data_IF_930285591384
#
_entry.id   IF_930285591384
#
_cell.length_a   1.000
_cell.length_b   1.000
_cell.length_c   1.000
_cell.angle_alpha   90.00
_cell.angle_beta   90.00
_cell.angle_gamma   90.00
#
_symmetry.space_group_name_H-M   'P 1'
#
loop_
_entity.id
_entity.type
_entity.pdbx_description
1 polymer ?
#
# COMPACT_ATOMS: atom_id res chain seq x y z
N UNK A 1 -12.47 -7.11 1.79
CA UNK A 1 -11.51 -7.90 1.94
C UNK A 1 -11.36 -8.39 3.82
N UNK A 2 -10.58 -9.05 4.03
CA UNK A 2 -10.18 -9.10 5.40
C UNK A 2 -9.40 -8.96 5.72
N UNK A 3 -8.79 -8.73 7.02
CA UNK A 3 -7.28 -8.48 7.59
C UNK A 3 -6.60 -9.27 6.82
N UNK A 4 -7.19 -10.53 7.31
CA UNK A 4 -5.96 -11.58 6.97
C UNK A 4 -5.57 -11.89 5.48
N UNK A 5 -7.03 -11.44 4.44
CA UNK A 5 -6.58 -11.47 2.75
C UNK A 5 -5.92 -10.05 2.83
N UNK A 6 -5.71 -8.66 3.54
CA UNK A 6 -4.91 -8.17 3.17
C UNK A 6 -3.44 -8.31 3.82
N UNK A 7 -3.38 -9.31 5.24
CA UNK A 7 -2.03 -9.52 5.52
C UNK A 7 -0.92 -10.65 4.34
N UNK A 8 -1.98 -11.15 3.78
CA UNK A 8 -1.81 -12.50 2.73
C UNK A 8 -0.94 -11.62 1.53
N UNK A 9 -1.56 -10.31 1.38
CA UNK A 9 -1.40 -9.96 -0.17
C UNK A 9 0.30 -9.03 0.74
N UNK A 10 0.19 -8.45 1.85
CA UNK A 10 1.49 -7.71 2.14
C UNK A 10 2.77 -8.89 2.46
N UNK A 11 2.49 -10.03 2.90
CA UNK A 11 3.70 -10.99 2.54
C UNK A 11 4.21 -11.43 1.32
N UNK A 12 2.79 -11.65 0.26
CA UNK A 12 2.91 -11.99 -0.84
C UNK A 12 3.48 -10.84 -1.96
N UNK A 13 2.72 -10.19 -1.91
CA UNK A 13 2.94 -9.05 -3.12
C UNK A 13 4.20 -7.92 -2.58
N UNK A 14 3.73 -7.26 -1.55
CA UNK A 14 4.13 -5.68 -0.78
C UNK A 14 5.62 -6.35 -0.08
N UNK A 15 5.89 -7.31 0.32
CA UNK A 15 7.22 -7.87 0.90
C UNK A 15 8.47 -7.54 -0.02
N UNK A 16 8.22 -8.80 -1.34
CA UNK A 16 9.02 -9.12 -2.02
C UNK A 16 9.23 -7.55 -3.00
N UNK A 17 8.44 -6.60 -3.44
CA UNK A 17 8.03 -5.16 -3.68
C UNK A 17 8.91 -4.33 -3.08
N UNK A 18 8.79 -4.04 -1.66
CA UNK A 18 10.44 -3.44 -0.59
C UNK A 18 11.51 -4.34 -0.53
N UNK A 19 11.50 -5.16 -0.84
CA UNK A 19 13.13 -5.96 -0.85
C UNK A 19 13.96 -5.57 -1.99
N UNK A 20 12.88 -5.56 -3.76
CA UNK A 20 13.64 -4.88 -4.69
C UNK A 20 13.47 -3.53 -4.43
N UNK A 21 12.76 -2.56 -4.02
CA UNK A 21 12.82 -1.09 -4.38
C UNK A 21 14.17 -0.94 -3.41
N UNK A 22 14.32 -1.42 -2.53
CA UNK A 22 15.32 -0.87 -1.06
C UNK A 22 16.72 -1.86 -1.40
N UNK A 23 16.75 -2.37 -2.49
CA UNK A 23 17.96 -3.84 -2.95
C UNK A 23 19.18 -2.77 -3.28
N UNK A 24 20.32 -2.37 -2.65
CA UNK A 24 21.50 -1.99 -2.45
C UNK A 24 21.33 -0.61 -1.94
N UNK A 25 19.92 -0.02 -0.52
CA UNK A 25 20.02 1.33 -0.13
C UNK A 25 20.17 0.82 1.66
N UNK A 26 20.40 2.42 1.88
CA UNK A 26 20.38 2.47 3.44
C UNK A 26 19.45 3.28 3.65
N UNK A 27 18.59 2.99 3.08
CA UNK A 27 17.47 3.89 3.00
C UNK A 27 16.04 2.55 4.34
N UNK A 28 15.59 3.25 5.21
CA UNK A 28 14.61 2.56 5.96
C UNK A 28 13.29 3.12 5.41
N UNK A 29 12.32 1.31 5.04
CA UNK A 29 11.21 1.53 4.32
C UNK A 29 10.28 2.34 5.19
N UNK A 30 9.26 2.92 4.70
CA UNK A 30 7.93 3.42 5.88
C UNK A 30 7.09 3.23 5.26
N UNK A 31 6.13 2.57 5.73
CA UNK A 31 4.36 2.23 5.43
C UNK A 31 3.49 3.47 5.28
N UNK A 32 2.59 2.87 4.42
CA UNK A 32 1.95 4.20 4.65
C UNK A 32 0.84 3.67 3.40
N UNK A 33 -0.24 3.40 4.69
CA UNK A 33 -1.82 2.99 3.91
C UNK A 33 -2.74 4.00 4.39
N UNK A 34 -4.32 3.46 4.04
CA UNK A 34 -5.33 4.32 4.54
C UNK A 34 -6.00 3.59 5.90
N UNK A 35 -7.28 4.67 6.35
CA UNK A 35 -7.57 4.35 7.30
C UNK A 35 -9.06 2.83 7.60
N UNK A 36 -8.67 2.28 6.46
CA UNK A 36 -9.86 1.29 7.08
C UNK A 36 -9.42 0.12 7.80
N UNK A 37 -10.57 -0.27 8.47
CA UNK A 37 -10.56 -0.94 9.74
C UNK A 37 -9.45 -2.13 9.38
N UNK A 38 -9.87 -3.11 8.18
CA UNK A 38 -8.91 -3.91 7.69
C UNK A 38 -7.69 -3.85 8.17
N UNK A 39 -7.25 -2.18 8.02
CA UNK A 39 -5.37 -2.56 8.10
C UNK A 39 -5.09 -2.17 9.56
N UNK A 40 -6.22 -2.06 10.52
CA UNK A 40 -5.99 -1.78 12.08
C UNK A 40 -6.30 -3.02 12.55
N UNK A 41 -6.59 -3.95 12.43
CA UNK A 41 -6.51 -5.18 12.83
C UNK A 41 -5.14 -5.67 13.87
N UNK A 42 -5.02 -6.35 14.38
CA UNK A 42 -3.52 -6.91 15.31
C UNK A 42 -2.83 -7.72 14.39
N UNK A 43 -3.19 -8.45 13.44
CA UNK A 43 -2.73 -9.25 12.73
C UNK A 43 -2.06 -8.41 11.48
N UNK A 44 -2.80 -7.37 10.89
CA UNK A 44 -2.34 -6.60 9.72
C UNK A 44 -0.79 -5.65 10.81
N UNK A 45 -1.40 -5.10 11.79
CA UNK A 45 -0.21 -4.09 12.14
C UNK A 45 1.03 -4.76 12.77
N UNK A 46 0.66 -6.04 13.13
CA UNK A 46 2.04 -6.85 13.40
C UNK A 46 2.51 -7.30 11.47
N UNK A 47 2.14 -7.61 11.08
CA UNK A 47 2.84 -7.63 9.55
C UNK A 47 3.35 -6.86 9.09
N UNK A 48 2.95 -5.47 9.24
CA UNK A 48 3.64 -4.38 8.89
C UNK A 48 4.63 -4.03 9.60
N UNK A 49 4.45 -4.36 10.78
CA UNK A 49 6.08 -3.63 11.73
C UNK A 49 7.08 -4.97 11.08
N UNK A 50 6.62 -6.25 10.98
CA UNK A 50 7.81 -7.33 10.07
C UNK A 50 7.83 -6.57 8.90
N UNK A 51 7.80 -5.89 8.55
CA UNK A 51 7.92 -5.59 6.95
C UNK A 51 8.72 -4.40 6.83
N UNK A 52 8.11 -3.19 7.55
CA UNK A 52 8.75 -2.08 8.08
C UNK A 52 8.64 -0.69 9.15
N UNK A 53 10.00 -1.27 9.32
CA UNK A 53 10.33 -0.29 10.97
C UNK A 53 9.33 0.79 10.93
N UNK A 54 8.72 1.93 10.25
CA UNK A 54 8.28 2.28 10.93
C UNK A 54 6.84 2.36 9.47
N UNK A 55 5.66 3.07 10.47
CA UNK A 55 4.34 3.24 9.43
C UNK A 55 3.92 5.12 9.72
N UNK A 56 3.44 5.45 8.86
CA UNK A 56 2.73 6.48 8.75
C UNK A 56 0.99 6.75 9.20
N UNK A 57 1.45 6.56 10.88
CA UNK A 57 0.12 6.87 11.39
C UNK A 57 -0.95 7.89 10.91
N UNK A 58 -1.68 8.11 9.73
CA UNK A 58 -3.04 8.94 9.52
C UNK A 58 -3.53 9.24 10.95
N UNK A 59 -4.51 10.21 11.15
CA UNK A 59 -5.11 10.20 12.43
C UNK A 59 -6.56 10.24 12.26
N UNK A 60 -7.11 9.66 13.16
CA UNK A 60 -8.37 9.56 12.91
C UNK A 60 -9.19 10.84 12.79
N UNK A 61 -9.53 11.32 11.61
CA UNK A 61 -10.16 12.13 10.94
C UNK A 61 -9.88 12.48 9.00
N UNK A 62 -8.58 11.95 9.16
CA UNK A 62 -8.15 12.20 7.60
C UNK A 62 -8.86 11.76 6.91
N UNK A 63 -10.16 11.25 6.56
CA UNK A 63 -10.40 10.40 5.52
C UNK A 63 -10.92 10.84 4.29
N UNK A 64 -10.10 12.03 3.68
CA UNK A 64 -10.34 12.22 2.27
C UNK A 64 -9.05 13.17 2.14
N UNK A 65 -8.34 12.25 2.10
CA UNK A 65 -6.96 12.29 1.62
C UNK A 65 -6.21 12.32 0.17
N UNK A 66 -6.83 11.45 -0.87
CA UNK A 66 -6.37 10.84 -1.46
C UNK A 66 -5.65 11.97 -2.84
N UNK A 67 -6.26 12.87 -2.59
CA UNK A 67 -5.17 14.12 -3.61
C UNK A 67 -3.59 14.38 -2.84
N UNK A 68 -3.44 13.85 -1.44
CA UNK A 68 -2.56 13.95 -0.57
C UNK A 68 -1.60 12.74 -0.87
N UNK A 69 -1.57 11.83 -1.41
CA UNK A 69 -0.83 10.29 -1.45
C UNK A 69 -0.38 10.33 -2.55
N UNK A 70 0.77 10.19 -3.17
CA UNK A 70 1.60 9.83 -4.28
C UNK A 70 0.87 9.05 -4.94
N UNK A 71 0.25 7.74 -4.58
CA UNK A 71 -0.12 6.37 -5.55
C UNK A 71 -1.19 7.01 -6.16
N UNK A 72 -2.00 8.20 -5.95
CA UNK A 72 -3.15 8.60 -6.74
C UNK A 72 -2.60 9.03 -7.84
N UNK A 73 -1.50 10.12 -7.76
CA UNK A 73 -0.65 9.98 -9.20
C UNK A 73 0.02 9.02 -10.38
N UNK A 74 0.54 7.98 -9.50
CA UNK A 74 0.82 6.81 -10.28
C UNK A 74 -0.54 6.47 -10.59
N UNK A 75 -1.63 6.30 -10.45
CA UNK A 75 -2.89 5.52 -10.96
C UNK A 75 -3.34 6.31 -11.79
N UNK A 76 -3.62 8.07 -11.64
CA UNK A 76 -3.64 8.86 -12.90
C UNK A 76 -2.59 8.57 -14.13
N UNK A 77 -1.27 8.45 -13.84
CA UNK A 77 -0.12 8.28 -15.20
C UNK A 77 -0.44 6.83 -16.09
N UNK A 78 -1.15 5.54 -14.71
CA UNK A 78 -1.56 4.58 -15.46
C UNK A 78 -2.87 4.37 -16.14
N UNK A 79 -3.49 5.38 -15.84
CA UNK A 79 -4.97 5.47 -16.27
C UNK A 79 -5.02 6.13 -17.58
N UNK A 80 -3.81 7.16 -17.95
CA UNK A 80 -3.65 7.71 -18.70
C UNK A 80 -3.37 7.01 -19.90
N UNK A 81 -1.99 5.97 -19.31
CA UNK A 81 -1.52 5.33 -20.56
C UNK A 81 -2.58 4.29 -21.47
N UNK A 82 -3.34 3.90 -20.28
CA UNK A 82 -4.21 2.96 -20.89
C UNK A 82 -5.51 3.39 -21.63
N UNK A 83 -5.64 4.89 -21.46
CA UNK A 83 -6.82 5.41 -22.25
C UNK A 83 -7.04 5.01 -23.41
N UNK A 84 -8.10 4.76 -23.49
CA UNK A 84 -8.60 4.11 -25.23
C UNK A 84 -8.46 2.52 -25.13
N UNK A 85 -7.77 1.73 -24.59
CA UNK A 85 -7.57 0.28 -24.65
C UNK A 85 -8.93 -0.40 -24.20
N UNK A 86 -8.92 -1.21 -25.39
CA UNK A 86 -10.12 -2.44 -25.07
C UNK A 86 -9.54 -2.98 -23.78
N UNK A 87 -10.58 -3.52 -22.86
CA UNK A 87 -10.24 -4.52 -21.96
C UNK A 87 -11.38 -5.35 -22.05
N UNK A 88 -11.14 -6.61 -22.23
CA UNK A 88 -11.83 -8.04 -22.46
C UNK A 88 -12.05 -8.28 -21.16
N UNK A 89 -13.29 -8.39 -20.70
CA UNK A 89 -13.95 -8.61 -19.65
C UNK A 89 -13.73 -10.62 -19.83
N UNK A 90 -12.93 -11.52 -19.38
CA UNK A 90 -13.09 -12.95 -19.01
C UNK A 90 -13.78 -13.23 -17.98
#
# INVERSE_FOLDING_TARGET
LTGELYSKFLIEEVAPAINKVFENTDVTPIFQDDQDNKHRTTLVKSTVADLCDERIESKIGDAKFADIWPIEKVWGAIKEKLRGQAFDSE
#
